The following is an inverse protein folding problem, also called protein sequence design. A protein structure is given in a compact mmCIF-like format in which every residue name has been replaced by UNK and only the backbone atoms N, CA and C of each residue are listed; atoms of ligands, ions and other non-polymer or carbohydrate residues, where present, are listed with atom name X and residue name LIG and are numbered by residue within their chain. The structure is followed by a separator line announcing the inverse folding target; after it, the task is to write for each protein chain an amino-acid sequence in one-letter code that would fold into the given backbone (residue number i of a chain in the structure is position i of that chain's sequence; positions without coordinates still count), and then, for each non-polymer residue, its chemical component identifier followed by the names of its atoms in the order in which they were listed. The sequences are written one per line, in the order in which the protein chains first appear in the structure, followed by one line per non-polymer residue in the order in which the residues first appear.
data_IF_155843844856
#
_entry.id   IF_155843844856
#
_cell.length_a   1.000
_cell.length_b   1.000
_cell.length_c   1.000
_cell.angle_alpha   90.00
_cell.angle_beta   90.00
_cell.angle_gamma   90.00
#
_symmetry.space_group_name_H-M   'P 1'
#
loop_
_entity.id
_entity.type
_entity.pdbx_description
1 polymer ?
#
# COMPACT_ATOMS: atom_id res chain seq x y z
N UNK A 1 19.93 -17.09 18.75
CA UNK A 1 19.10 -16.82 17.62
C UNK A 1 18.51 -18.25 17.34
N UNK A 2 19.66 -19.32 16.86
CA UNK A 2 19.00 -20.65 16.99
C UNK A 2 17.62 -21.24 17.26
N UNK A 3 17.33 -20.92 18.95
CA UNK A 3 16.91 -21.25 19.83
C UNK A 3 15.78 -20.66 19.86
N UNK A 4 15.46 -19.33 19.76
CA UNK A 4 14.67 -18.71 19.14
C UNK A 4 13.81 -18.81 18.26
N UNK A 5 14.49 -19.35 16.83
CA UNK A 5 13.97 -19.83 15.95
C UNK A 5 12.78 -21.01 15.87
N UNK A 6 13.95 -22.30 16.44
CA UNK A 6 13.38 -23.35 16.63
C UNK A 6 12.17 -23.11 17.49
N UNK A 7 12.06 -22.08 19.05
CA UNK A 7 10.56 -22.00 19.67
C UNK A 7 9.33 -21.29 19.14
N UNK A 8 9.95 -20.21 18.36
CA UNK A 8 8.98 -19.16 17.95
C UNK A 8 8.70 -18.73 15.95
N UNK A 9 9.39 -19.59 15.67
CA UNK A 9 9.34 -19.64 14.28
C UNK A 9 7.44 -19.93 13.69
N UNK A 10 7.31 -20.96 14.25
CA UNK A 10 5.51 -20.53 14.39
C UNK A 10 5.32 -19.82 14.07
N UNK A 11 5.31 -18.72 15.16
CA UNK A 11 4.53 -17.27 15.48
C UNK A 11 5.32 -16.19 14.89
N UNK A 12 6.77 -16.46 14.09
CA UNK A 12 6.76 -15.43 12.97
C UNK A 12 6.67 -15.69 12.12
N UNK A 13 5.84 -16.84 11.14
CA UNK A 13 6.12 -17.04 9.70
C UNK A 13 4.38 -17.28 9.71
N UNK A 14 3.73 -17.59 10.41
CA UNK A 14 1.90 -18.36 10.49
C UNK A 14 0.86 -17.96 11.33
N UNK A 15 1.54 -18.28 12.66
CA UNK A 15 -0.01 -18.74 13.35
C UNK A 15 1.09 -19.08 15.13
N UNK A 16 0.50 -18.47 16.34
CA UNK A 16 0.75 -18.84 17.24
C UNK A 16 -0.01 -19.62 18.41
N UNK A 17 -0.63 -20.79 17.20
CA UNK A 17 -1.83 -21.91 17.49
C UNK A 17 -2.87 -21.65 17.84
N UNK A 18 -3.54 -20.07 17.75
CA UNK A 18 -5.12 -19.34 17.69
C UNK A 18 -5.55 -18.95 16.72
N UNK A 19 -4.64 -17.77 16.08
CA UNK A 19 -4.53 -17.03 15.19
C UNK A 19 -3.46 -17.12 14.23
N UNK A 20 -4.40 -16.45 13.18
CA UNK A 20 -2.38 -15.77 12.10
C UNK A 20 -1.80 -14.89 12.69
N UNK A 21 -0.41 -14.90 12.20
CA UNK A 21 0.63 -14.03 12.76
C UNK A 21 1.47 -13.57 11.87
N UNK A 22 2.52 -12.71 12.49
CA UNK A 22 4.09 -12.47 11.65
C UNK A 22 3.94 -12.57 10.24
N UNK A 23 4.51 -13.16 9.52
CA UNK A 23 4.82 -12.97 8.37
C UNK A 23 3.77 -13.31 6.90
N UNK A 24 2.72 -14.13 8.06
CA UNK A 24 1.38 -14.25 6.93
C UNK A 24 0.30 -13.08 7.16
N UNK A 25 0.06 -12.39 8.33
CA UNK A 25 -0.63 -11.48 8.77
C UNK A 25 0.04 -9.90 7.90
N UNK A 26 1.45 -9.83 7.83
CA UNK A 26 1.99 -8.40 7.34
C UNK A 26 2.31 -8.62 5.55
N UNK A 27 2.11 -9.96 5.32
CA UNK A 27 1.93 -10.31 3.55
C UNK A 27 0.23 -9.70 3.01
N UNK A 28 -0.58 -10.23 3.94
CA UNK A 28 -2.22 -10.26 4.17
C UNK A 28 -2.66 -8.40 4.09
N UNK A 29 -1.89 -8.33 5.24
CA UNK A 29 -2.34 -6.70 5.13
C UNK A 29 -1.46 -5.48 3.94
N UNK A 30 -0.17 -6.08 3.46
CA UNK A 30 -0.05 -5.90 2.13
C UNK A 30 -0.15 -6.07 1.19
N UNK A 31 -1.12 -7.17 0.73
CA UNK A 31 -1.27 -7.69 -0.62
C UNK A 31 -2.88 -6.75 -0.35
N UNK A 32 -3.68 -7.16 0.83
CA UNK A 32 -5.05 -5.91 0.79
C UNK A 32 -5.11 -4.99 0.53
N UNK A 33 -4.21 -3.91 1.68
CA UNK A 33 -4.35 -2.80 1.48
C UNK A 33 -3.53 -2.40 -0.12
N UNK A 34 -2.61 -2.96 -0.39
CA UNK A 34 -1.59 -2.47 -2.07
C UNK A 34 -3.07 -2.64 -3.23
N UNK A 35 -3.88 -3.66 -3.21
CA UNK A 35 -4.91 -4.35 -3.98
C UNK A 35 -6.29 -3.03 -3.94
N UNK A 36 -6.80 -3.16 -2.84
CA UNK A 36 -7.73 -2.13 -2.82
C UNK A 36 -7.23 -0.69 -3.27
N UNK A 37 -6.07 -0.19 -2.61
CA UNK A 37 -5.70 1.16 -2.68
C UNK A 37 -5.15 1.70 -4.42
N UNK A 38 -4.63 0.03 -4.88
CA UNK A 38 -4.39 0.72 -6.41
C UNK A 38 -5.96 0.64 -7.47
N UNK A 39 -6.70 -0.10 -6.92
CA UNK A 39 -8.29 0.25 -7.72
C UNK A 39 -8.68 1.20 -7.64
N UNK A 40 -8.64 1.43 -6.54
CA UNK A 40 -9.22 2.75 -6.02
C UNK A 40 -8.25 3.81 -6.42
N UNK A 41 -7.60 3.54 -6.65
CA UNK A 41 -6.25 5.20 -7.12
C UNK A 41 -6.60 5.45 -8.80
N UNK A 42 -6.82 3.93 -9.64
CA UNK A 42 -7.32 4.27 -11.19
C UNK A 42 -8.27 5.56 -11.41
N UNK A 43 -9.53 5.02 -11.00
CA UNK A 43 -10.79 6.27 -10.84
C UNK A 43 -10.20 7.63 -10.32
N UNK A 44 -9.49 7.85 -9.24
CA UNK A 44 -9.03 8.95 -8.30
C UNK A 44 -8.03 9.73 -9.33
N UNK A 45 -7.20 8.96 -9.96
CA UNK A 45 -5.44 9.54 -10.71
C UNK A 45 -6.98 10.15 -12.00
N UNK A 46 -7.91 10.00 -12.78
CA UNK A 46 -8.28 10.08 -14.05
C UNK A 46 -8.93 11.25 -13.52
N UNK A 47 -9.91 11.27 -12.18
CA UNK A 47 -10.36 12.42 -11.61
C UNK A 47 -9.52 13.78 -11.31
N UNK A 48 -8.24 13.30 -10.55
CA UNK A 48 -7.33 14.12 -10.50
C UNK A 48 -6.86 15.57 -11.70
N UNK A 49 -6.64 14.56 -12.37
CA UNK A 49 -6.10 15.12 -14.14
C UNK A 49 -7.43 15.90 -15.03
N UNK A 50 -8.50 15.81 -13.80
CA UNK A 50 -10.13 16.20 -15.07
C UNK A 50 -10.14 17.69 -14.64
N UNK A 51 -10.37 18.28 -15.93
CA UNK A 51 -10.88 18.72 -16.34
C UNK A 51 -12.08 20.16 -15.37
N UNK A 52 -12.37 19.17 -14.73
CA UNK A 52 -13.36 19.70 -13.31
C UNK A 52 -12.12 20.31 -12.35
N UNK A 53 -12.51 21.65 -11.81
CA UNK A 53 -11.40 21.99 -11.20
C UNK A 53 -12.41 21.69 -9.62
N UNK A 54 -13.41 21.44 -9.60
CA UNK A 54 -14.18 21.09 -8.24
C UNK A 54 -13.46 19.48 -7.95
N UNK A 55 -13.90 18.75 -9.23
CA UNK A 55 -13.50 17.21 -8.74
C UNK A 55 -11.74 17.12 -8.54
N UNK A 56 -11.20 17.81 -9.40
CA UNK A 56 -9.56 17.74 -9.10
C UNK A 56 -9.06 18.10 -7.56
N UNK A 57 -9.66 18.87 -7.65
CA UNK A 57 -9.57 19.91 -6.05
C UNK A 57 -9.81 19.29 -5.19
N UNK A 58 -11.10 18.16 -4.67
CA UNK A 58 -11.49 16.94 -4.01
C UNK A 58 -10.21 16.79 -3.70
N UNK A 59 -10.04 15.67 -5.09
CA UNK A 59 -9.30 14.56 -4.63
C UNK A 59 -7.71 14.97 -4.76
N UNK A 60 -7.42 16.74 -4.79
CA UNK A 60 -5.92 16.85 -4.23
C UNK A 60 -6.03 16.87 -2.98
N UNK A 61 -7.23 17.78 -2.57
CA UNK A 61 -6.85 18.06 -0.72
C UNK A 61 -7.16 16.46 -0.13
N UNK A 62 -7.76 15.55 -0.56
CA UNK A 62 -7.55 14.16 0.32
C UNK A 62 -6.10 13.78 0.06
N UNK A 63 -5.52 13.45 -1.32
CA UNK A 63 -4.26 12.73 -1.56
C UNK A 63 -3.19 14.10 -0.59
N UNK A 64 -3.48 15.42 -0.64
CA UNK A 64 -2.50 16.29 0.34
C UNK A 64 -2.84 15.89 1.77
N UNK A 65 -3.64 15.61 2.32
CA UNK A 65 -4.24 14.96 3.99
C UNK A 65 -3.26 13.80 3.70
N UNK A 66 -3.34 12.75 2.94
CA UNK A 66 -2.78 12.00 3.70
C UNK A 66 -1.32 11.70 3.60
N UNK A 67 -1.08 12.13 2.32
CA UNK A 67 0.43 12.05 1.96
C UNK A 67 1.49 12.98 3.00
N UNK A 68 0.48 14.36 3.44
CA UNK A 68 1.06 15.19 4.65
C UNK A 68 1.06 14.59 5.92
N UNK A 69 0.22 13.44 6.57
CA UNK A 69 0.33 13.44 7.71
C UNK A 69 0.71 11.90 7.88
N UNK A 70 1.57 11.45 8.82
CA UNK A 70 2.17 10.20 9.74
C UNK A 70 1.06 9.39 9.39
N UNK A 71 1.17 7.72 8.78
CA UNK A 71 0.33 6.52 8.59
C UNK A 71 0.72 6.09 9.86
N UNK A 72 1.23 6.54 11.02
CA UNK A 72 1.09 6.03 12.39
C UNK A 72 -0.10 6.91 12.97
N UNK A 73 0.14 8.08 12.70
CA UNK A 73 -0.95 9.04 13.49
C UNK A 73 -2.59 8.46 12.80
N UNK A 74 -2.66 8.38 11.09
CA UNK A 74 -4.09 7.99 10.64
C UNK A 74 -4.61 6.67 11.19
N UNK A 75 -3.74 5.79 11.76
CA UNK A 75 -3.71 4.35 12.24
C UNK A 75 -4.55 4.65 14.04
N UNK A 76 -3.81 5.79 14.13
CA UNK A 76 -4.62 6.07 15.75
C UNK A 76 -5.48 6.78 15.66
N UNK A 77 -6.03 7.48 14.76
CA UNK A 77 -7.22 8.04 14.85
C UNK A 77 -8.44 7.63 14.04
N UNK A 78 -7.72 6.35 13.25
CA UNK A 78 -9.20 5.35 12.78
C UNK A 78 -9.45 4.57 13.94
N UNK A 79 -8.40 3.90 14.72
CA UNK A 79 -8.52 2.65 16.01
C UNK A 79 -9.02 2.74 17.18
N UNK A 80 -8.48 4.06 17.48
CA UNK A 80 -8.69 4.89 18.84
C UNK A 80 -9.48 6.20 19.24
N UNK A 81 -8.95 7.23 17.91
CA UNK A 81 -9.93 8.50 18.06
C UNK A 81 -11.07 8.21 17.23
N UNK A 82 -11.66 7.35 16.03
CA UNK A 82 -13.27 7.33 16.13
C UNK A 82 -13.31 6.67 16.87
N UNK A 83 -13.09 5.24 17.13
CA UNK A 83 -13.79 4.38 18.17
C UNK A 83 -14.04 5.47 19.66
N UNK A 84 -13.57 6.41 20.09
CA UNK A 84 -13.84 7.22 21.03
C UNK A 84 -15.09 8.02 20.86
N UNK A 85 -15.83 8.17 19.77
CA UNK A 85 -16.90 8.82 18.80
C UNK A 85 -17.96 8.14 20.15
N UNK A 86 -18.91 9.19 20.34
CA UNK A 86 -20.47 8.49 20.87
C UNK A 86 -21.13 7.80 20.01
N UNK A 87 -21.06 8.90 18.74
CA UNK A 87 -22.06 8.40 17.45
C UNK A 87 -21.38 6.61 16.76
N UNK A 88 -20.19 6.50 16.80
CA UNK A 88 -19.22 5.38 16.18
C UNK A 88 -19.79 4.60 17.58
N UNK A 89 -19.94 4.50 18.41
CA UNK A 89 -20.07 3.80 19.27
C UNK A 89 -21.66 3.03 19.57
N UNK A 90 -22.61 4.21 19.31
CA UNK A 90 -23.87 4.16 19.26
C UNK A 90 -24.08 3.34 17.62
N UNK A 91 -23.44 3.29 17.22
CA UNK A 91 -24.12 3.09 16.21
C UNK A 91 -23.63 1.67 15.62
N UNK A 92 -24.29 0.03 15.83
CA UNK A 92 -23.76 -1.47 15.44
C UNK A 92 -22.62 -1.28 14.31
N UNK A 93 -23.20 -1.13 13.41
CA UNK A 93 -21.99 -1.64 12.33
C UNK A 93 -20.64 -0.62 12.44
N UNK A 94 -20.68 0.54 12.96
CA UNK A 94 -19.58 1.36 13.21
C UNK A 94 -18.89 0.83 14.25
N UNK A 95 -19.47 0.27 15.49
CA UNK A 95 -18.86 0.18 16.52
C UNK A 95 -17.81 -1.50 15.68
N UNK A 96 -18.77 -2.00 15.57
CA UNK A 96 -18.29 -3.78 15.00
C UNK A 96 -16.99 -3.37 14.31
N UNK A 97 -16.86 -2.54 13.00
CA UNK A 97 -16.22 -2.22 12.59
C UNK A 97 -14.75 -1.43 13.19
N UNK A 98 -14.63 -0.44 13.91
CA UNK A 98 -14.14 0.38 14.32
C UNK A 98 -13.32 -0.33 15.48
N UNK A 99 -14.55 -1.22 16.56
CA UNK A 99 -13.46 -1.93 17.64
C UNK A 99 -12.43 -2.96 17.22
N UNK A 100 -12.31 -3.39 15.64
CA UNK A 100 -11.40 -4.21 15.11
C UNK A 100 -9.81 -3.21 14.98
N UNK A 101 -9.31 -4.14 14.99
CA UNK A 101 -7.79 -3.22 15.24
C UNK A 101 -7.51 -3.95 13.30
N UNK A 102 -7.39 -4.68 12.90
CA UNK A 102 -7.30 -5.33 11.73
C UNK A 102 -8.06 -4.79 10.80
N UNK A 103 -9.66 -4.33 10.68
CA UNK A 103 -10.32 -3.27 10.02
C UNK A 103 -9.44 -2.01 9.92
N UNK A 104 -9.03 -1.47 11.01
CA UNK A 104 -8.66 0.08 10.89
C UNK A 104 -7.50 0.06 10.76
N UNK A 105 -6.50 -0.77 10.47
CA UNK A 105 -5.28 -0.94 9.98
C UNK A 105 -5.47 -1.14 8.34
N UNK A 106 -6.56 -1.87 7.98
CA UNK A 106 -6.65 -2.10 6.25
C UNK A 106 -7.06 -0.31 5.91
N UNK A 107 -8.20 -0.12 6.72
CA UNK A 107 -8.33 1.09 6.53
C UNK A 107 -7.30 2.16 5.93
N UNK A 108 -6.96 2.60 6.98
CA UNK A 108 -6.02 3.24 7.13
C UNK A 108 -4.79 3.15 6.44
N UNK A 109 -4.40 1.75 5.92
CA UNK A 109 -3.39 1.75 5.16
C UNK A 109 -3.61 1.85 3.51
N UNK A 110 -5.34 1.18 3.03
CA UNK A 110 -5.47 1.15 2.11
C UNK A 110 -5.43 2.84 1.61
N UNK A 111 -6.26 3.67 2.26
CA UNK A 111 -6.20 5.31 2.17
C UNK A 111 -4.81 5.80 2.20
N UNK A 112 -4.35 5.75 3.16
CA UNK A 112 -3.17 6.27 2.68
C UNK A 112 -2.02 5.84 1.46
N UNK A 113 -1.64 4.45 1.20
CA UNK A 113 -1.52 4.29 -0.28
C UNK A 113 -2.11 4.29 -0.88
N UNK A 114 -3.51 4.40 -1.16
CA UNK A 114 -4.39 4.98 -2.57
C UNK A 114 -4.40 6.42 -2.52
N UNK A 115 -4.05 7.25 -1.78
CA UNK A 115 -3.41 8.79 -1.91
C UNK A 115 -2.09 8.81 -2.87
N UNK A 116 -1.12 7.95 -2.17
CA UNK A 116 0.42 8.14 -2.76
C UNK A 116 0.14 7.37 -4.23
N UNK A 117 -0.35 6.26 -4.48
CA UNK A 117 -0.40 5.73 -6.06
C UNK A 117 -1.49 6.76 -6.83
N UNK A 118 -2.59 7.59 -6.26
CA UNK A 118 -3.30 8.23 -6.98
C UNK A 118 -2.15 9.40 -7.96
N UNK A 119 -1.06 10.26 -6.99
CA UNK A 119 -0.58 11.21 -7.44
C UNK A 119 0.36 10.03 -8.77
N UNK A 120 1.55 9.61 -8.13
CA UNK A 120 1.91 8.31 -9.00
C UNK A 120 0.84 8.73 -9.93
N UNK A 121 0.13 7.97 -10.27
CA UNK A 121 -1.10 8.13 -11.67
C UNK A 121 -1.34 9.08 -12.70
N UNK A 122 -1.99 9.72 -11.20
CA UNK A 122 -1.85 11.33 -12.16
C UNK A 122 -0.47 12.02 -12.82
N UNK A 123 0.14 11.80 -12.15
CA UNK A 123 1.64 12.14 -12.96
C UNK A 123 2.14 11.75 -13.95
N UNK A 124 1.79 10.19 -13.93
CA UNK A 124 2.82 9.67 -14.94
C UNK A 124 1.32 9.68 -16.21
N UNK A 125 -0.21 9.74 -15.99
CA UNK A 125 -1.02 10.55 -17.34
C UNK A 125 -0.43 11.84 -17.70
N UNK A 126 -0.27 12.47 -16.74
CA UNK A 126 0.06 13.92 -17.65
C UNK A 126 1.34 13.65 -18.80
N UNK A 127 2.29 12.80 -18.32
CA UNK A 127 3.74 12.65 -18.67
C UNK A 127 3.13 11.87 -19.96
N UNK A 128 1.83 11.41 -20.34
CA UNK A 128 1.38 10.66 -21.63
C UNK A 128 2.49 11.75 -23.34
N UNK A 129 2.87 11.16 -23.79
CA UNK A 129 3.26 12.11 -25.15
C UNK A 129 2.13 12.45 -26.01
N UNK A 130 1.92 13.16 -26.29
CA UNK A 130 1.25 14.00 -27.20
C UNK A 130 0.54 13.52 -28.00
N UNK A 131 1.83 13.13 -29.13
CA UNK A 131 1.71 12.27 -30.12
C UNK A 131 0.38 10.95 -29.82
N UNK A 132 0.58 10.25 -29.00
CA UNK A 132 -0.10 9.23 -28.82
C UNK A 132 -1.48 9.64 -28.92
N UNK A 133 -2.22 10.31 -28.56
CA UNK A 133 -2.81 11.50 -27.60
C UNK A 133 -3.89 11.75 -28.80
N UNK A 134 -3.51 12.47 -29.73
CA UNK A 134 -3.80 13.38 -30.95
C UNK A 134 -3.61 12.00 -32.27
N UNK A 135 -2.59 11.22 -32.43
CA UNK A 135 -2.83 9.82 -33.22
C UNK A 135 -3.98 9.39 -32.93
N UNK A 136 -4.93 9.17 -31.71
CA UNK A 136 -6.13 8.22 -31.26
C UNK A 136 -7.24 8.74 -31.37
N UNK A 137 -7.04 10.51 -31.39
CA UNK A 137 -8.14 11.36 -31.92
C UNK A 137 -8.22 11.41 -33.10
N UNK A 138 -7.32 11.24 -33.92
CA UNK A 138 -7.32 11.30 -35.43
C UNK A 138 -8.02 10.36 -35.63
N UNK A 139 -7.76 8.97 -35.34
CA UNK A 139 -8.71 7.76 -35.61
C UNK A 139 -10.41 7.83 -35.08
N UNK A 140 -10.49 8.99 -34.43
CA UNK A 140 -11.90 9.12 -34.17
C UNK A 140 -12.47 8.94 -32.63
N UNK A 141 -11.39 8.22 -31.83
CA UNK A 141 -11.72 7.89 -30.34
C UNK A 141 -12.68 9.00 -29.49
N UNK A 142 -13.51 8.37 -28.62
CA UNK A 142 -14.14 9.02 -28.02
C UNK A 142 -13.22 9.23 -26.82
N UNK A 143 -13.34 10.01 -25.72
CA UNK A 143 -12.99 10.49 -24.57
C UNK A 143 -12.65 9.36 -23.65
N UNK A 144 -13.64 8.32 -23.74
CA UNK A 144 -13.47 7.09 -22.99
C UNK A 144 -12.86 5.62 -23.56
N UNK A 145 -12.74 5.83 -24.75
CA UNK A 145 -11.97 4.86 -25.19
C UNK A 145 -10.23 5.22 -25.25
N UNK A 146 -10.59 6.50 -25.79
CA UNK A 146 -8.71 7.15 -25.31
C UNK A 146 -8.36 6.79 -24.51
N UNK A 147 -9.16 7.03 -23.47
CA UNK A 147 -8.23 6.78 -21.59
C UNK A 147 -8.21 5.12 -21.51
N UNK A 148 -9.11 4.95 -21.82
CA UNK A 148 -9.03 3.12 -21.68
C UNK A 148 -8.13 2.47 -22.16
N UNK A 149 -7.72 2.90 -23.81
CA UNK A 149 -7.45 2.07 -25.23
C UNK A 149 -5.85 2.70 -25.08
N UNK A 150 -5.53 3.87 -24.65
CA UNK A 150 -4.49 4.45 -24.61
C UNK A 150 -3.53 5.37 -23.49
N UNK A 151 -4.24 5.93 -22.69
CA UNK A 151 -3.87 6.71 -21.92
C UNK A 151 -3.46 5.98 -20.77
N UNK A 152 -4.74 5.05 -20.15
CA UNK A 152 -4.42 4.26 -18.86
C UNK A 152 -3.14 3.32 -19.18
N UNK A 153 -3.36 2.65 -20.17
CA UNK A 153 -2.47 1.46 -20.25
C UNK A 153 -0.82 1.88 -20.47
N UNK A 154 -0.64 2.70 -21.16
CA UNK A 154 0.27 4.12 -21.55
C UNK A 154 1.00 4.39 -20.13
N UNK A 155 0.59 4.80 -19.18
CA UNK A 155 0.34 5.73 -17.71
C UNK A 155 0.55 4.73 -17.21
N UNK A 156 0.37 3.64 -16.59
CA UNK A 156 0.38 2.49 -15.59
C UNK A 156 1.61 1.62 -15.73
N UNK A 157 2.21 1.32 -17.14
CA UNK A 157 3.83 0.99 -17.89
C UNK A 157 4.78 2.82 -17.19
N UNK A 158 4.28 3.51 -17.88
CA UNK A 158 5.58 3.91 -17.30
C UNK A 158 5.20 4.71 -15.78
N UNK A 159 4.36 4.61 -14.70
CA UNK A 159 4.33 4.72 -13.34
C UNK A 159 4.72 3.32 -12.46
N UNK A 160 4.71 2.24 -13.36
CA UNK A 160 5.90 1.06 -12.98
C UNK A 160 6.55 0.77 -11.95
N UNK A 161 7.72 1.86 -11.97
CA UNK A 161 8.93 1.88 -11.32
C UNK A 161 8.82 2.88 -9.78
N UNK A 162 8.04 3.88 -9.90
CA UNK A 162 7.43 5.15 -8.99
C UNK A 162 6.34 3.69 -8.43
N UNK A 163 5.43 2.75 -8.53
CA UNK A 163 4.67 2.41 -8.10
C UNK A 163 5.42 1.08 -7.11
N UNK A 164 6.68 0.62 -7.37
CA UNK A 164 7.26 -0.29 -7.15
C UNK A 164 7.63 -0.25 -5.89
N UNK A 165 8.33 1.24 -5.61
CA UNK A 165 9.03 1.98 -5.01
C UNK A 165 7.83 2.47 -3.51
N UNK A 166 6.64 2.27 -4.00
CA UNK A 166 5.53 2.57 -2.81
C UNK A 166 5.03 1.42 -2.47
N UNK A 167 5.32 0.08 -3.33
CA UNK A 167 4.81 -0.90 -2.29
C UNK A 167 5.70 -1.78 -1.31
N UNK A 168 7.25 -1.22 -1.62
CA UNK A 168 7.99 -1.43 -0.61
C UNK A 168 8.37 -0.52 0.48
N UNK A 169 7.77 0.73 0.02
CA UNK A 169 7.52 1.69 1.54
C UNK A 169 6.22 1.27 2.41
N UNK A 170 5.30 0.29 1.31
CA UNK A 170 3.99 0.31 1.89
C UNK A 170 4.53 -0.86 3.18
N UNK A 171 5.21 -1.96 2.57
CA UNK A 171 6.15 -3.07 3.23
C UNK A 171 6.26 -2.60 4.55
N UNK A 172 7.29 -1.72 4.61
CA UNK A 172 7.96 -1.33 5.79
C UNK A 172 7.13 -0.75 6.73
N UNK A 173 5.94 0.05 6.11
CA UNK A 173 5.03 0.86 6.56
C UNK A 173 3.86 0.38 7.66
N UNK A 174 3.82 -1.41 7.02
CA UNK A 174 3.02 -2.56 7.99
C UNK A 174 3.41 -2.49 9.03
N UNK A 175 5.09 -2.39 9.53
CA UNK A 175 5.64 -2.16 11.28
C UNK A 175 4.64 -1.62 12.34
N UNK A 176 3.60 -0.39 11.83
CA UNK A 176 2.97 0.09 12.76
C UNK A 176 1.56 0.10 13.14
N UNK A 177 1.46 -1.41 12.25
CA UNK A 177 -0.15 -2.27 12.77
C UNK A 177 0.41 -2.83 14.35
N UNK A 178 1.00 -3.03 14.64
CA UNK A 178 1.03 -3.49 16.33
C UNK A 178 0.38 -2.52 17.06
N UNK A 179 0.38 -1.12 17.11
CA UNK A 179 -0.01 0.13 17.81
C UNK A 179 -1.60 -0.15 17.66
N UNK A 180 -2.49 -1.22 16.17
CA UNK A 180 -3.67 -1.55 16.84
C UNK A 180 -4.07 -2.81 16.93
N UNK A 181 -2.69 -3.35 18.19
CA UNK A 181 -2.88 -4.90 18.30
C UNK A 181 -2.71 -5.71 17.49
N UNK A 182 -2.87 -5.54 16.00
CA UNK A 182 -2.11 -6.61 15.03
C UNK A 182 -0.82 -7.36 15.16
N UNK A 183 -1.18 -8.66 14.94
CA UNK A 183 0.13 -9.64 15.23
C UNK A 183 0.91 -9.74 14.29
N UNK A 184 1.55 -8.62 13.80
CA UNK A 184 2.54 -8.69 12.72
C UNK A 184 3.80 -9.19 13.17
N UNK A 185 4.64 -9.06 12.42
CA UNK A 185 6.52 -9.63 12.30
C UNK A 185 7.05 -9.05 13.51
N UNK A 186 6.71 -7.33 13.55
CA UNK A 186 7.26 -6.31 14.34
C UNK A 186 6.64 -6.78 15.68
N UNK A 187 5.04 -7.19 15.72
CA UNK A 187 4.41 -7.04 17.36
C UNK A 187 5.34 -8.71 17.77
N UNK A 188 5.36 -9.71 16.75
CA UNK A 188 5.87 -11.09 17.02
C UNK A 188 7.24 -10.56 17.69
N UNK A 189 8.13 -10.02 17.40
CA UNK A 189 9.21 -9.34 17.61
C UNK A 189 9.44 -9.10 19.16
N UNK A 190 8.51 -8.26 19.23
CA UNK A 190 8.26 -7.48 20.82
C UNK A 190 7.44 -8.55 21.61
N UNK A 191 6.68 -8.89 21.21
CA UNK A 191 6.34 -10.16 22.20
C UNK A 191 7.11 -11.30 22.61
N UNK A 192 8.50 -11.66 21.71
CA UNK A 192 9.41 -12.71 22.03
C UNK A 192 10.11 -12.12 22.62
N UNK A 193 10.79 -10.73 22.48
CA UNK A 193 11.65 -9.99 23.03
C UNK A 193 10.73 -9.98 24.82
N UNK A 194 9.71 -9.49 24.86
CA UNK A 194 9.54 -9.63 26.26
C UNK A 194 9.45 -10.74 27.05
N UNK A 195 9.32 -11.56 26.55
CA UNK A 195 9.49 -13.62 26.74
C UNK A 195 11.01 -13.67 27.02
N UNK A 196 11.77 -13.12 26.48
CA UNK A 196 13.18 -14.02 26.39
C UNK A 196 14.05 -12.73 26.85
N UNK A 197 14.44 -11.61 26.72
CA UNK A 197 14.70 -10.46 26.92
C UNK A 197 15.60 -10.48 25.97
N UNK A 198 15.95 -11.18 25.43
CA UNK A 198 16.53 -11.06 23.78
C UNK A 198 16.32 -10.38 22.31
N UNK A 199 16.79 -8.92 22.91
CA UNK A 199 16.53 -7.87 21.93
C UNK A 199 17.44 -8.26 21.05
N UNK A 200 18.13 -8.41 20.82
CA UNK A 200 19.01 -8.50 19.35
C UNK A 200 18.56 -9.48 18.66
N UNK A 201 18.03 -10.68 19.04
CA UNK A 201 17.89 -12.01 18.54
C UNK A 201 16.20 -11.62 17.96
N UNK A 202 15.46 -11.39 18.95
CA UNK A 202 13.94 -11.23 18.24
C UNK A 202 13.75 -10.22 17.32
N UNK A 203 14.43 -9.28 17.32
CA UNK A 203 14.30 -8.05 16.19
C UNK A 203 15.32 -8.13 15.06
N UNK A 204 16.71 -8.89 15.67
CA UNK A 204 17.43 -9.69 14.51
C UNK A 204 16.43 -10.83 13.32
N UNK A 205 15.30 -11.47 14.09
CA UNK A 205 14.76 -12.27 13.24
C UNK A 205 13.72 -11.48 12.04
N UNK A 206 13.29 -11.03 12.99
CA UNK A 206 11.75 -9.78 12.22
C UNK A 206 13.09 -8.38 10.92
N UNK A 207 13.96 -8.18 11.52
CA UNK A 207 14.88 -7.29 9.91
C UNK A 207 15.42 -8.33 9.06
N UNK A 208 15.59 -9.31 8.99
CA UNK A 208 15.58 -10.84 8.22
C UNK A 208 14.43 -10.80 7.13
N UNK A 209 13.94 -11.03 8.11
CA UNK A 209 12.10 -11.59 7.28
C UNK A 209 11.50 -10.17 6.58
N UNK A 210 11.81 -9.22 7.09
CA UNK A 210 11.40 -7.81 6.02
C UNK A 210 12.40 -7.53 5.12
N UNK A 211 13.58 -8.19 5.45
CA UNK A 211 14.92 -8.20 4.04
C UNK A 211 14.08 -9.38 3.04
N UNK A 212 13.83 -10.24 3.26
CA UNK A 212 13.45 -11.02 2.07
C UNK A 212 12.50 -10.95 1.66
N UNK A 213 11.70 -10.12 2.22
CA UNK A 213 10.62 -9.96 1.85
C UNK A 213 10.75 -8.73 0.39
N UNK A 214 11.34 -7.61 1.24
CA UNK A 214 12.00 -6.38 0.34
C UNK A 214 12.77 -6.87 -0.99
N UNK A 215 13.68 -7.83 -0.89
CA UNK A 215 14.50 -8.44 -1.78
C UNK A 215 13.46 -9.09 -2.85
N UNK A 216 12.78 -10.41 -2.40
CA UNK A 216 11.89 -10.81 -3.14
C UNK A 216 11.02 -9.90 -4.34
N UNK A 217 9.82 -8.61 -3.60
CA UNK A 217 9.50 -7.73 -4.24
C UNK A 217 10.31 -6.88 -4.99
N UNK A 218 11.40 -6.31 -4.86
CA UNK A 218 12.29 -5.87 -5.63
C UNK A 218 12.61 -6.88 -6.66
N UNK A 219 12.68 -8.21 -6.69
CA UNK A 219 13.26 -8.59 -7.54
C UNK A 219 11.83 -8.90 -8.77
N UNK A 220 10.87 -9.26 -7.81
CA UNK A 220 9.17 -9.32 -9.03
C UNK A 220 9.34 -8.01 -9.78
N UNK A 221 9.55 -7.10 -8.99
CA UNK A 221 9.26 -5.79 -9.90
C UNK A 221 10.06 -5.77 -10.79
N UNK A 222 11.45 -5.35 -10.71
CA UNK A 222 12.68 -5.43 -11.61
C UNK A 222 12.37 -6.14 -12.67
N UNK A 223 11.18 -7.80 -12.62
CA UNK A 223 10.86 -8.62 -14.14
C UNK A 223 10.04 -8.43 -14.57
N UNK A 224 8.94 -7.69 -14.05
CA UNK A 224 8.01 -6.95 -14.35
C UNK A 224 8.81 -5.39 -15.00
N UNK A 225 9.16 -4.46 -14.63
CA UNK A 225 9.90 -3.66 -15.24
C UNK A 225 10.33 -3.91 -16.61
N UNK A 226 11.33 -4.81 -16.04
CA UNK A 226 12.45 -5.39 -17.61
C UNK A 226 11.50 -5.96 -18.92
N UNK A 227 9.95 -6.68 -18.58
CA UNK A 227 9.34 -7.13 -19.53
C UNK A 227 8.33 -6.31 -20.05
N UNK A 228 8.00 -5.19 -19.39
CA UNK A 228 6.60 -4.04 -19.53
C UNK A 228 7.36 -2.70 -19.93
N UNK A 229 8.44 -2.10 -20.04
CA UNK A 229 9.15 -1.20 -20.17
C UNK A 229 10.17 -1.88 -20.99
N UNK A 230 10.26 -2.59 -21.51
CA UNK A 230 11.50 -2.81 -22.75
C UNK A 230 11.39 -2.19 -24.00
N UNK A 231 10.30 -1.50 -24.44
CA UNK A 231 9.85 -0.47 -25.75
C UNK A 231 10.76 0.93 -25.18
N UNK A 232 11.34 1.22 -24.08
CA UNK A 232 11.00 2.49 -23.73
C UNK A 232 13.05 2.90 -23.04
N UNK A 233 14.06 1.38 -23.65
CA UNK A 233 15.47 1.64 -23.82
C UNK A 233 15.88 2.07 -24.77
N UNK A 234 16.64 2.70 -24.33
CA UNK A 234 17.77 3.21 -25.61
C UNK A 234 17.96 1.40 -26.77
N UNK A 235 18.09 2.00 -27.64
CA UNK A 235 18.50 1.26 -28.28
C UNK A 235 19.83 0.74 -28.66
N UNK A 236 20.85 0.05 -27.97
CA UNK A 236 21.85 0.77 -27.62
C UNK A 236 22.60 0.68 -28.98
N UNK A 237 23.76 1.55 -29.46
CA UNK A 237 24.28 1.56 -30.50
C UNK A 237 25.29 0.07 -30.14
#
# INVERSE_FOLDING_TARGET
MLEIIQEYWRNYLFTDGYRITGLAITMWLLVVSIVLGFCLSIPLSVARVSKNKLLSRGVWIYTYIFRGTPLYVQLLLCYTGLYSLQVVRDHVLLNQFFRDGMHCTLLAFTLNTCAYTTEIFAGAIRATPYGEIEAARAYGMSSFTLYRRVILPSALRRALPYYSNEVILMLHATTVAFTATVPDILKIARDVNSATYQSFQAFGIAALLYLCISFALVWLFRRAEYRWLAYLRPQGK
#
